data_IF_900521279498
#
_entry.id   IF_900521279498
#
_cell.length_a   1.000
_cell.length_b   1.000
_cell.length_c   1.000
_cell.angle_alpha   90.00
_cell.angle_beta   90.00
_cell.angle_gamma   90.00
#
_symmetry.space_group_name_H-M   'P 1'
#
loop_
_entity.id
_entity.type
_entity.pdbx_description
1 polymer ?
#
# COMPACT_ATOMS: atom_id res chain seq x y z
N UNK A 1 20.80 -31.28 -14.28
CA UNK A 1 20.06 -30.58 -14.32
C UNK A 1 19.81 -29.08 -14.13
N UNK A 2 19.00 -28.58 -15.41
CA UNK A 2 19.18 -26.68 -15.15
C UNK A 2 18.23 -26.80 -14.50
N UNK A 3 18.53 -25.55 -13.75
CA UNK A 3 17.74 -24.85 -12.75
C UNK A 3 16.85 -23.83 -13.65
N UNK A 4 15.08 -24.16 -13.65
CA UNK A 4 14.40 -23.27 -14.00
C UNK A 4 14.58 -21.85 -12.87
N UNK A 5 15.30 -20.59 -13.75
CA UNK A 5 14.99 -19.47 -13.14
C UNK A 5 13.57 -19.02 -12.77
N UNK A 6 13.16 -19.05 -11.32
CA UNK A 6 11.82 -18.81 -11.19
C UNK A 6 11.93 -16.86 -11.12
N UNK A 7 11.08 -16.31 -11.61
CA UNK A 7 11.07 -14.81 -11.64
C UNK A 7 9.57 -14.71 -11.43
N UNK A 8 9.21 -12.91 -10.87
CA UNK A 8 8.19 -12.60 -9.62
C UNK A 8 7.03 -12.55 -11.15
N UNK A 9 8.13 -12.49 -12.42
CA UNK A 9 6.66 -12.08 -13.45
C UNK A 9 5.71 -13.75 -13.51
N UNK A 10 6.18 -14.41 -13.32
CA UNK A 10 5.85 -15.88 -13.48
C UNK A 10 4.62 -15.97 -12.58
N UNK A 11 4.14 -15.36 -11.67
CA UNK A 11 3.49 -15.51 -10.96
C UNK A 11 2.11 -14.35 -11.18
N UNK A 12 2.48 -14.06 -12.45
CA UNK A 12 1.59 -13.08 -13.14
C UNK A 12 1.68 -11.49 -12.85
N UNK A 13 2.59 -10.97 -11.88
CA UNK A 13 2.85 -9.85 -11.46
C UNK A 13 3.98 -9.23 -11.99
N UNK A 14 3.84 -7.69 -13.14
CA UNK A 14 4.74 -7.46 -13.75
C UNK A 14 5.02 -5.94 -13.50
N UNK A 15 5.76 -5.80 -12.62
CA UNK A 15 6.24 -4.90 -11.65
C UNK A 15 6.70 -3.55 -12.75
N UNK A 16 7.01 -4.07 -13.97
CA UNK A 16 7.95 -2.51 -15.41
C UNK A 16 6.07 -2.43 -15.65
N UNK A 17 4.89 -2.60 -15.68
CA UNK A 17 4.29 -2.37 -15.69
C UNK A 17 3.46 -1.55 -15.04
N UNK A 18 3.50 -1.90 -13.55
CA UNK A 18 2.65 -1.60 -12.31
C UNK A 18 3.47 0.10 -12.04
N UNK A 19 5.01 -0.13 -11.84
CA UNK A 19 5.53 0.57 -11.48
C UNK A 19 5.46 2.54 -12.00
N UNK A 20 5.66 2.27 -13.39
CA UNK A 20 5.40 3.84 -13.86
C UNK A 20 3.99 4.50 -13.38
N UNK A 21 3.05 3.78 -13.36
CA UNK A 21 1.96 4.77 -12.76
C UNK A 21 2.29 4.66 -11.27
N UNK A 22 2.87 4.10 -10.39
CA UNK A 22 3.19 4.74 -8.99
C UNK A 22 3.86 6.00 -9.06
N UNK A 23 4.83 5.88 -9.88
CA UNK A 23 5.63 6.65 -10.02
C UNK A 23 5.16 8.12 -10.59
N UNK A 24 4.72 8.20 -11.44
CA UNK A 24 3.99 9.13 -12.06
C UNK A 24 2.90 9.67 -10.80
N UNK A 25 2.24 8.74 -10.04
CA UNK A 25 1.07 9.88 -8.78
C UNK A 25 2.01 10.14 -8.15
N UNK A 26 3.16 9.52 -7.56
CA UNK A 26 4.56 10.47 -6.81
C UNK A 26 4.74 11.13 -7.08
N UNK A 27 5.43 11.06 -8.34
CA UNK A 27 5.71 12.90 -9.09
C UNK A 27 3.98 13.77 -9.03
N UNK A 28 3.20 13.15 -9.11
CA UNK A 28 1.78 14.81 -9.59
C UNK A 28 1.30 15.22 -7.83
N UNK A 29 2.03 13.91 -6.96
CA UNK A 29 1.91 14.21 -5.68
C UNK A 29 2.74 15.39 -4.94
N UNK A 30 4.40 14.96 -5.38
CA UNK A 30 5.15 16.12 -4.80
C UNK A 30 4.73 17.76 -5.48
N UNK A 31 4.03 17.73 -6.61
CA UNK A 31 3.98 19.00 -7.29
C UNK A 31 2.85 19.99 -6.17
N UNK A 32 2.14 19.32 -5.37
CA UNK A 32 1.27 19.79 -4.48
C UNK A 32 1.51 19.88 -2.74
N UNK A 33 2.58 19.59 -2.31
CA UNK A 33 3.52 19.79 -1.36
C UNK A 33 3.40 21.35 -0.93
N UNK A 34 3.57 22.05 -1.93
CA UNK A 34 3.17 23.42 -1.80
C UNK A 34 2.02 23.86 -0.67
N UNK A 35 1.04 23.19 -0.97
CA UNK A 35 0.10 23.42 -0.20
C UNK A 35 -0.14 23.31 1.67
N UNK A 36 1.20 22.33 1.83
CA UNK A 36 1.02 22.13 2.93
C UNK A 36 1.60 23.51 3.87
N UNK A 37 2.63 24.47 3.39
CA UNK A 37 3.40 25.65 3.73
C UNK A 37 1.88 26.35 4.11
N UNK A 38 0.71 26.58 3.12
CA UNK A 38 -0.36 27.15 3.37
C UNK A 38 -1.32 27.48 4.76
N UNK A 39 -0.74 25.91 5.51
CA UNK A 39 -1.34 25.45 6.79
C UNK A 39 -0.14 25.27 7.83
N UNK A 40 1.00 26.10 7.60
CA UNK A 40 2.56 26.07 8.31
C UNK A 40 2.99 24.54 9.01
N UNK A 41 2.46 23.46 7.71
CA UNK A 41 2.76 21.67 7.91
C UNK A 41 4.39 21.82 6.69
N UNK A 42 4.84 21.10 7.45
CA UNK A 42 6.23 20.56 6.18
C UNK A 42 6.22 19.13 6.16
N UNK A 43 6.21 18.82 4.68
CA UNK A 43 6.67 17.14 4.60
C UNK A 43 7.65 16.76 5.26
N UNK A 44 7.84 15.43 5.59
CA UNK A 44 9.25 14.41 5.47
C UNK A 44 9.38 14.04 4.27
N UNK A 45 9.99 14.63 3.11
CA UNK A 45 10.07 14.43 1.69
C UNK A 45 10.57 13.04 1.51
N UNK A 46 12.21 12.42 2.14
CA UNK A 46 12.18 11.06 2.58
C UNK A 46 11.29 9.91 2.85
N UNK A 47 10.01 10.27 3.04
CA UNK A 47 8.39 9.15 3.21
C UNK A 47 8.10 9.24 1.81
N UNK A 48 8.56 9.63 1.29
CA UNK A 48 7.92 9.24 -0.39
C UNK A 48 8.01 8.02 -1.08
N UNK A 49 6.87 7.65 -0.98
CA UNK A 49 6.92 6.02 -1.82
C UNK A 49 7.69 4.75 -0.98
N UNK A 50 7.65 5.29 0.55
CA UNK A 50 7.59 4.10 1.65
C UNK A 50 6.21 3.79 2.09
N UNK A 51 5.86 2.91 2.72
CA UNK A 51 4.88 2.85 3.56
C UNK A 51 3.83 3.51 3.97
N UNK A 52 4.49 4.74 4.47
CA UNK A 52 3.71 5.68 4.43
C UNK A 52 4.01 7.22 4.28
N UNK A 53 3.07 8.15 4.02
CA UNK A 53 3.71 9.46 3.79
C UNK A 53 3.44 10.34 5.65
N UNK A 54 4.60 10.96 5.51
CA UNK A 54 4.64 11.40 7.33
C UNK A 54 4.98 13.59 6.91
N UNK A 55 3.94 13.89 7.28
CA UNK A 55 4.47 15.68 7.29
C UNK A 55 4.10 15.72 9.14
N UNK A 56 4.79 16.61 9.13
CA UNK A 56 5.08 17.51 10.65
C UNK A 56 3.21 18.66 10.45
N UNK A 57 3.15 18.75 11.51
CA UNK A 57 1.97 19.66 11.86
C UNK A 57 2.26 20.27 13.30
N UNK A 58 3.19 21.68 13.41
CA UNK A 58 3.59 22.24 15.01
C UNK A 58 4.33 21.10 15.36
N UNK A 59 4.15 20.81 16.57
CA UNK A 59 5.23 19.58 17.16
C UNK A 59 4.53 17.44 16.87
N UNK A 60 4.02 17.99 15.98
CA UNK A 60 3.24 16.24 16.31
C UNK A 60 3.95 15.77 14.53
N UNK A 61 3.91 14.46 14.53
CA UNK A 61 4.37 13.82 12.99
C UNK A 61 2.37 12.88 12.66
N UNK A 62 2.61 13.48 11.52
CA UNK A 62 1.29 12.84 11.34
C UNK A 62 1.76 11.87 9.69
N UNK A 63 1.39 10.46 9.77
CA UNK A 63 1.51 9.46 8.97
C UNK A 63 0.08 9.58 7.99
N UNK A 64 0.48 9.11 6.92
CA UNK A 64 -1.17 8.70 5.87
C UNK A 64 -0.71 7.35 5.12
N UNK A 65 -1.19 6.36 5.03
CA UNK A 65 -1.05 5.20 4.00
C UNK A 65 -2.56 5.41 3.47
N UNK A 66 -2.32 4.19 2.44
CA UNK A 66 -3.57 4.16 1.68
C UNK A 66 -3.27 2.71 1.26
N UNK A 67 -3.63 1.63 1.41
CA UNK A 67 -3.23 0.36 1.44
C UNK A 67 -5.19 -0.69 0.83
N UNK A 68 -4.67 -1.59 0.30
CA UNK A 68 -6.02 -3.07 0.14
C UNK A 68 -5.36 -3.82 -0.19
N UNK A 69 -6.14 -4.99 0.54
CA UNK A 69 -5.74 -6.59 0.97
C UNK A 69 -5.46 -7.21 -0.44
N UNK A 70 -5.95 -6.22 -1.69
CA UNK A 70 -5.57 -7.24 -3.16
C UNK A 70 -6.87 -8.35 -3.19
N UNK A 71 -6.40 -9.06 -3.81
CA UNK A 71 -7.06 -10.32 -4.57
C UNK A 71 -7.44 -11.63 -3.83
N UNK A 72 -7.15 -11.54 -2.34
CA UNK A 72 -7.90 -12.54 -1.71
C UNK A 72 -9.07 -12.34 -1.28
N UNK A 73 -10.32 -11.39 -1.57
CA UNK A 73 -11.79 -11.57 -1.65
C UNK A 73 -11.79 -12.87 -2.20
N UNK A 74 -11.52 -13.13 -3.74
CA UNK A 74 -11.40 -13.85 -4.71
C UNK A 74 -11.45 -15.59 -4.12
N UNK A 75 -10.25 -15.51 -3.33
CA UNK A 75 -10.20 -17.09 -2.59
C UNK A 75 -10.97 -17.07 -1.29
N UNK A 76 -11.60 -16.37 -0.86
CA UNK A 76 -12.55 -16.45 0.04
C UNK A 76 -14.00 -16.50 -0.69
N UNK A 77 -14.56 -15.65 -1.47
CA UNK A 77 -15.94 -16.51 -2.65
C UNK A 77 -15.10 -18.04 -3.31
N UNK A 78 -14.06 -18.91 -3.71
CA UNK A 78 -13.70 -19.59 -4.22
C UNK A 78 -14.03 -20.90 -2.70
N UNK A 79 -13.47 -20.68 -1.86
CA UNK A 79 -13.79 -21.50 -0.62
C UNK A 79 -14.82 -21.36 0.18
N UNK A 80 -15.81 -20.45 0.48
CA UNK A 80 -17.11 -20.24 0.66
C UNK A 80 -17.97 -21.46 -0.52
N UNK A 81 -17.72 -21.55 -1.77
CA UNK A 81 -18.44 -22.54 -2.40
C UNK A 81 -17.74 -24.15 -2.52
N UNK A 82 -16.24 -24.15 -1.87
CA UNK A 82 -16.68 -25.38 -1.78
C UNK A 82 -16.56 -25.88 0.02
N UNK A 83 -16.92 -25.20 0.51
CA UNK A 83 -17.17 -25.68 1.93
C UNK A 83 -18.40 -25.03 3.34
N UNK A 84 -18.85 -24.04 2.21
CA UNK A 84 -20.38 -23.93 2.27
C UNK A 84 -20.19 -22.61 3.53
N UNK A 85 -18.57 -22.52 4.05
CA UNK A 85 -18.25 -21.16 5.27
C UNK A 85 -17.92 -20.10 4.34
N UNK A 86 -18.89 -18.75 5.13
CA UNK A 86 -18.15 -17.65 4.85
C UNK A 86 -16.61 -17.00 5.56
N UNK A 87 -15.99 -16.43 5.18
CA UNK A 87 -14.61 -15.80 5.34
C UNK A 87 -14.77 -14.32 5.66
N UNK A 88 -15.17 -13.86 4.97
CA UNK A 88 -15.48 -12.29 4.55
C UNK A 88 -14.66 -11.33 6.15
N UNK A 89 -15.06 -12.04 7.63
CA UNK A 89 -14.65 -11.94 8.98
C UNK A 89 -13.22 -11.62 8.29
N UNK A 90 -12.21 -12.29 8.29
CA UNK A 90 -11.33 -12.84 8.39
C UNK A 90 -10.47 -11.45 6.96
N UNK A 91 -11.37 -11.89 6.24
CA UNK A 91 -11.01 -10.52 4.94
C UNK A 91 -11.25 -9.33 5.49
N UNK A 92 -11.91 -8.74 6.20
CA UNK A 92 -12.30 -7.51 6.73
C UNK A 92 -10.94 -7.23 7.87
N UNK A 93 -10.66 -8.57 8.54
CA UNK A 93 -9.40 -8.22 9.83
C UNK A 93 -8.23 -7.65 8.54
N UNK A 94 -8.00 -8.95 7.96
CA UNK A 94 -6.81 -8.74 6.86
C UNK A 94 -6.46 -7.19 6.40
N UNK A 95 -7.54 -6.61 5.98
CA UNK A 95 -7.51 -5.63 4.90
C UNK A 95 -6.95 -4.24 6.00
N UNK A 96 -7.81 -4.26 7.13
CA UNK A 96 -7.40 -3.15 8.13
C UNK A 96 -5.80 -3.79 8.44
N UNK A 97 -5.65 -4.68 9.03
CA UNK A 97 -4.26 -5.11 9.34
C UNK A 97 -3.30 -4.78 8.46
N UNK A 98 -3.46 -4.80 7.04
CA UNK A 98 -2.31 -4.19 5.95
C UNK A 98 -2.34 -3.05 6.32
N UNK A 99 -3.47 -2.01 6.25
CA UNK A 99 -3.14 -0.77 6.31
C UNK A 99 -2.31 -0.58 7.94
N UNK A 100 -2.84 -1.19 8.79
CA UNK A 100 -2.55 -0.52 9.87
C UNK A 100 -0.69 -0.90 10.20
N UNK A 101 -0.43 -2.27 9.59
CA UNK A 101 1.08 -2.31 9.76
C UNK A 101 1.92 -1.83 8.71
N UNK A 102 1.73 -1.11 7.70
CA UNK A 102 2.55 -0.36 6.88
C UNK A 102 2.49 0.86 7.44
N UNK A 103 1.27 1.15 8.17
CA UNK A 103 1.43 2.51 8.87
C UNK A 103 2.53 2.66 10.63
N UNK A 104 2.37 1.34 11.15
CA UNK A 104 3.20 1.38 12.01
C UNK A 104 4.97 1.27 11.73
N UNK A 105 5.18 0.88 10.55
CA UNK A 105 6.54 1.36 10.12
C UNK A 105 7.43 2.95 10.43
N UNK A 106 6.54 3.26 10.70
CA UNK A 106 6.73 4.96 10.70
C UNK A 106 7.13 5.39 12.32
N UNK A 107 6.79 4.65 12.68
CA UNK A 107 6.87 4.85 14.88
C UNK A 107 5.50 5.56 15.24
#
# INVERSE_FOLDING_TARGET
MSIKKITYSKSGVNYGVLDPVKKLAQTSAASTSKNLSDYGFSELTSTRGESAFVWKQGNVYMASVIEGLGTKNLVADDVEKITGKNYYESIAQDTVATIINDLSTMG
#
